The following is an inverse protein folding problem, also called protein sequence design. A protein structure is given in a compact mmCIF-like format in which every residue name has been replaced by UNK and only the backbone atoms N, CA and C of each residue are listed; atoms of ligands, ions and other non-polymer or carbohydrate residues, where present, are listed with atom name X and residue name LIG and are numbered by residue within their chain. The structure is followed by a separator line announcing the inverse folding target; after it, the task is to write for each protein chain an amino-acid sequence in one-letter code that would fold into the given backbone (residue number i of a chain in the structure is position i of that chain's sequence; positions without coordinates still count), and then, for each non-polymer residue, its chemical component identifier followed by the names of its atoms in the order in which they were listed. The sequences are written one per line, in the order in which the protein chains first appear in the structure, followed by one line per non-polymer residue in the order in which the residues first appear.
data_IF_469834003444
#
_entry.id   IF_469834003444
#
_cell.length_a   1.000
_cell.length_b   1.000
_cell.length_c   1.000
_cell.angle_alpha   90.00
_cell.angle_beta   90.00
_cell.angle_gamma   90.00
#
_symmetry.space_group_name_H-M   'P 1'
#
loop_
_entity.id
_entity.type
_entity.pdbx_description
1 polymer ?
#
# COMPACT_ATOMS: atom_id res chain seq x y z
N UNK A 1 27.81 5.04 -5.66
CA UNK A 1 26.52 4.70 -5.41
C UNK A 1 25.43 5.39 -6.12
N UNK A 2 24.47 3.41 -6.49
CA UNK A 2 23.70 4.21 -7.28
C UNK A 2 22.06 4.52 -6.48
N UNK A 3 21.81 5.81 -6.50
CA UNK A 3 20.60 6.00 -5.34
C UNK A 3 19.67 5.21 -6.24
N UNK A 4 19.32 4.30 -5.36
CA UNK A 4 18.31 3.50 -5.84
C UNK A 4 17.19 4.18 -4.91
N UNK A 5 16.51 4.61 -5.41
CA UNK A 5 14.91 5.25 -4.59
C UNK A 5 14.36 4.30 -4.43
N UNK A 6 13.75 4.57 -2.97
CA UNK A 6 12.75 3.27 -3.03
C UNK A 6 11.59 2.99 -3.46
N UNK A 7 11.35 2.28 -4.41
CA UNK A 7 10.43 2.22 -5.41
C UNK A 7 8.97 2.42 -4.95
N UNK A 8 8.69 2.35 -3.51
CA UNK A 8 7.69 3.16 -2.78
C UNK A 8 7.34 4.64 -3.20
N UNK A 9 8.57 5.27 -2.71
CA UNK A 9 8.35 6.74 -2.64
C UNK A 9 8.70 7.30 -4.23
N UNK A 10 8.94 6.71 -5.23
CA UNK A 10 8.73 6.78 -6.52
C UNK A 10 7.06 6.71 -7.23
N UNK A 11 6.34 5.57 -6.55
CA UNK A 11 5.01 5.41 -6.68
C UNK A 11 4.33 6.02 -6.15
N UNK A 12 4.55 6.58 -4.83
CA UNK A 12 3.86 7.93 -3.85
C UNK A 12 4.05 8.96 -4.74
N UNK A 13 5.25 9.79 -5.03
CA UNK A 13 5.48 10.72 -6.07
C UNK A 13 4.40 10.51 -7.20
N UNK A 14 4.68 9.56 -8.14
CA UNK A 14 3.86 9.66 -9.57
C UNK A 14 2.39 9.48 -9.13
N UNK A 15 2.74 8.74 -7.88
CA UNK A 15 0.44 8.73 -7.71
C UNK A 15 0.00 10.15 -7.23
N UNK A 16 0.77 10.70 -6.80
CA UNK A 16 0.55 12.40 -5.90
C UNK A 16 0.30 13.23 -7.51
N UNK A 17 1.25 13.41 -7.97
CA UNK A 17 1.04 14.01 -9.35
C UNK A 17 0.46 13.22 -10.10
N UNK A 18 0.28 12.08 -10.82
CA UNK A 18 -1.14 12.20 -11.43
C UNK A 18 -2.95 12.34 -10.62
N UNK A 19 -2.59 12.18 -9.51
CA UNK A 19 -3.70 12.40 -8.92
C UNK A 19 -4.15 14.14 -9.17
N UNK A 20 -2.92 14.89 -8.75
CA UNK A 20 -2.96 16.74 -9.01
C UNK A 20 -3.52 17.24 -10.22
N UNK A 21 -2.85 16.46 -11.55
CA UNK A 21 -3.40 16.35 -13.20
C UNK A 21 -4.80 16.79 -13.47
N UNK A 22 -5.28 15.24 -12.62
CA UNK A 22 -6.51 14.51 -12.90
C UNK A 22 -7.14 15.19 -12.69
N UNK A 23 -7.37 15.75 -11.38
CA UNK A 23 -8.39 16.53 -10.41
C UNK A 23 -8.30 17.60 -11.14
N UNK A 24 -7.21 18.19 -11.41
CA UNK A 24 -7.06 19.81 -11.36
C UNK A 24 -7.67 20.48 -12.94
N UNK A 25 -7.42 19.20 -13.96
CA UNK A 25 -7.67 18.91 -15.07
C UNK A 25 -9.60 18.91 -15.03
N UNK A 26 -10.22 17.95 -14.58
CA UNK A 26 -11.71 17.68 -14.22
C UNK A 26 -11.96 19.40 -13.46
N UNK A 27 -11.29 20.07 -12.45
CA UNK A 27 -11.47 21.25 -12.23
C UNK A 27 -11.61 22.22 -12.88
N UNK A 28 -10.93 22.98 -13.61
CA UNK A 28 -10.67 23.40 -14.27
C UNK A 28 -11.22 23.55 -15.58
N UNK A 29 -11.52 22.38 -16.46
CA UNK A 29 -12.47 22.15 -17.66
C UNK A 29 -13.29 22.05 -17.69
N UNK A 30 -14.46 21.32 -16.58
CA UNK A 30 -15.70 20.91 -16.26
C UNK A 30 -16.29 21.80 -14.77
N UNK A 31 -15.68 21.46 -14.03
CA UNK A 31 -16.60 21.65 -12.85
C UNK A 31 -16.73 23.13 -12.65
N UNK A 32 -15.92 23.97 -12.33
CA UNK A 32 -15.76 25.47 -12.13
C UNK A 32 -16.29 26.18 -13.33
N UNK A 33 -16.52 25.70 -14.87
CA UNK A 33 -16.97 26.48 -16.16
C UNK A 33 -18.49 25.99 -15.68
N UNK A 34 -19.01 24.80 -15.38
CA UNK A 34 -20.41 24.66 -15.52
C UNK A 34 -20.99 25.41 -14.17
N UNK A 35 -19.97 25.00 -12.72
CA UNK A 35 -20.67 25.92 -11.43
C UNK A 35 -21.16 27.48 -12.28
N UNK A 36 -20.36 28.21 -12.81
CA UNK A 36 -19.86 29.50 -12.97
C UNK A 36 -21.00 30.01 -13.88
N UNK A 37 -21.23 29.07 -14.89
CA UNK A 37 -22.42 29.14 -15.88
C UNK A 37 -23.92 29.06 -14.93
N UNK A 38 -24.17 28.18 -14.43
CA UNK A 38 -25.36 28.09 -13.48
C UNK A 38 -25.66 29.51 -12.66
N UNK A 39 -24.35 29.67 -11.91
CA UNK A 39 -24.38 30.64 -11.06
C UNK A 39 -24.61 32.03 -11.61
N UNK A 40 -24.09 32.32 -13.02
CA UNK A 40 -24.70 33.52 -13.79
C UNK A 40 -26.10 33.34 -14.43
N UNK A 41 -26.22 32.02 -14.79
CA UNK A 41 -27.96 31.74 -14.76
C UNK A 41 -28.85 32.59 -13.81
N UNK A 42 -28.66 32.13 -12.29
CA UNK A 42 -29.30 32.02 -11.38
C UNK A 42 -29.26 33.63 -11.13
N UNK A 43 -28.04 34.52 -11.45
CA UNK A 43 -27.81 35.30 -10.90
C UNK A 43 -28.76 36.42 -12.19
N UNK A 44 -28.76 36.35 -13.62
CA UNK A 44 -29.84 37.04 -14.17
C UNK A 44 -31.11 36.55 -13.85
N UNK A 45 -31.87 35.84 -13.61
CA UNK A 45 -33.44 35.22 -13.02
C UNK A 45 -33.68 36.58 -11.58
N UNK A 46 -32.60 36.68 -11.05
CA UNK A 46 -32.43 36.70 -10.13
C UNK A 46 -32.66 38.76 -10.01
N UNK A 47 -31.86 39.44 -10.79
CA UNK A 47 -32.15 40.88 -11.30
C UNK A 47 -33.35 40.45 -12.20
N UNK A 48 -33.78 39.40 -13.06
CA UNK A 48 -34.94 39.75 -13.64
C UNK A 48 -36.13 39.50 -12.63
N UNK A 49 -36.19 39.62 -11.30
CA UNK A 49 -37.18 39.38 -10.16
C UNK A 49 -38.28 38.09 -10.11
N UNK A 50 -37.20 36.96 -10.99
CA UNK A 50 -37.33 35.57 -10.55
C UNK A 50 -36.65 35.63 -9.64
N UNK A 51 -37.77 34.29 -9.02
CA UNK A 51 -36.94 33.17 -7.84
C UNK A 51 -36.24 32.03 -8.47
N UNK A 52 -35.13 32.26 -8.07
CA UNK A 52 -34.02 31.23 -8.77
C UNK A 52 -34.54 30.14 -8.75
N UNK A 53 -34.77 29.17 -9.88
CA UNK A 53 -34.98 28.18 -10.06
C UNK A 53 -34.47 26.84 -10.31
N UNK A 54 -34.15 26.09 -9.37
CA UNK A 54 -32.94 25.15 -9.42
C UNK A 54 -32.25 24.70 -8.06
N UNK A 55 -32.50 23.08 -7.61
CA UNK A 55 -31.86 22.70 -6.48
C UNK A 55 -29.97 23.11 -7.21
N UNK A 56 -29.20 23.67 -6.11
CA UNK A 56 -27.91 23.41 -5.93
C UNK A 56 -27.42 22.72 -6.44
N UNK A 57 -26.79 22.21 -7.69
CA UNK A 57 -25.60 21.70 -8.55
C UNK A 57 -24.32 20.75 -7.65
N UNK A 58 -24.45 19.47 -8.28
CA UNK A 58 -23.14 19.15 -7.35
C UNK A 58 -21.44 20.09 -7.62
N UNK A 59 -22.05 20.14 -9.30
CA UNK A 59 -20.61 21.62 -9.67
C UNK A 59 -20.64 22.59 -8.84
N UNK A 60 -21.93 23.51 -8.36
CA UNK A 60 -21.88 24.57 -7.39
C UNK A 60 -21.24 24.14 -5.90
N UNK A 61 -21.45 22.46 -5.35
CA UNK A 61 -21.38 22.11 -4.34
C UNK A 61 -20.04 21.83 -3.87
N UNK A 62 -19.02 21.75 -5.22
CA UNK A 62 -17.85 20.64 -4.99
C UNK A 62 -16.66 22.17 -5.53
N UNK A 63 -16.66 22.74 -6.02
CA UNK A 63 -16.53 23.91 -7.23
C UNK A 63 -15.23 24.54 -6.58
N UNK A 64 -15.00 24.75 -4.85
CA UNK A 64 -13.75 25.58 -4.33
C UNK A 64 -12.70 25.14 -4.07
N UNK A 65 -11.65 25.45 -3.87
CA UNK A 65 -10.31 24.91 -4.04
C UNK A 65 -9.92 24.17 -2.80
N UNK A 66 -10.55 24.05 -1.63
CA UNK A 66 -10.50 23.17 -0.66
C UNK A 66 -11.09 21.43 -1.16
N UNK A 67 -12.08 21.79 -1.64
CA UNK A 67 -12.84 20.78 -1.92
C UNK A 67 -11.84 19.91 -3.16
N UNK A 68 -11.11 20.54 -4.19
CA UNK A 68 -10.38 20.11 -4.96
C UNK A 68 -8.81 19.47 -4.42
N UNK A 69 -8.35 20.35 -3.42
CA UNK A 69 -7.39 19.88 -2.83
C UNK A 69 -7.74 18.71 -1.67
N UNK A 70 -9.27 18.30 -1.49
CA UNK A 70 -9.57 17.28 -0.29
C UNK A 70 -9.24 16.24 -1.60
N UNK A 71 -9.92 16.22 -2.69
CA UNK A 71 -10.15 14.75 -3.58
C UNK A 71 -8.60 14.83 -4.28
N UNK A 72 -7.79 15.64 -4.54
CA UNK A 72 -6.53 14.93 -4.75
C UNK A 72 -5.74 14.53 -3.52
N UNK A 73 -5.50 14.81 -2.24
CA UNK A 73 -5.12 14.03 -1.11
C UNK A 73 -5.66 12.73 -0.79
N UNK A 74 -7.41 12.54 -0.97
CA UNK A 74 -7.80 11.64 -1.14
C UNK A 74 -7.85 10.69 -2.08
N UNK A 75 -7.68 10.94 -3.14
CA UNK A 75 -6.91 10.04 -4.52
C UNK A 75 -5.51 9.39 -3.70
N UNK A 76 -4.70 10.54 -3.52
CA UNK A 76 -3.28 10.14 -3.41
C UNK A 76 -3.31 9.01 -1.86
N UNK A 77 -3.68 9.35 -1.02
CA UNK A 77 -3.80 8.66 0.13
C UNK A 77 -4.89 7.21 -0.04
N UNK A 78 -5.46 7.32 -1.20
CA UNK A 78 -5.88 5.64 -1.44
C UNK A 78 -4.97 4.99 -2.27
N UNK A 79 -4.52 6.10 -3.18
CA UNK A 79 -3.31 5.08 -3.96
C UNK A 79 -2.25 4.25 -3.43
N UNK A 80 -2.00 5.49 -1.82
CA UNK A 80 -0.94 4.63 -0.71
C UNK A 80 -1.66 3.41 -0.28
N UNK A 81 -2.50 3.57 0.17
CA UNK A 81 -3.19 2.52 0.92
C UNK A 81 -3.09 1.36 -0.15
N UNK A 82 -3.83 1.53 -0.96
CA UNK A 82 -4.14 0.31 -1.96
C UNK A 82 -2.69 -0.40 -2.08
N UNK A 83 -1.30 0.24 -2.48
CA UNK A 83 -0.26 -0.18 -2.57
C UNK A 83 0.80 -0.71 -1.56
N UNK A 84 0.43 -0.56 -0.20
CA UNK A 84 0.51 -1.03 1.15
C UNK A 84 -0.41 -2.24 0.98
N UNK A 85 -1.44 -2.35 1.05
CA UNK A 85 -2.63 -3.41 1.26
C UNK A 85 -2.49 -4.70 0.35
N UNK A 86 -1.73 -4.70 -1.01
CA UNK A 86 -1.46 -5.20 -2.02
C UNK A 86 -0.53 -6.41 -1.45
N UNK A 87 0.48 -5.05 -0.99
CA UNK A 87 2.11 -5.84 -0.53
C UNK A 87 1.28 -7.11 0.63
N UNK A 88 0.42 -6.20 1.17
CA UNK A 88 0.16 -7.42 2.82
C UNK A 88 -0.53 -8.11 2.40
N UNK A 89 -1.26 -7.83 1.60
CA UNK A 89 -2.31 -9.81 0.80
C UNK A 89 -1.17 -10.27 0.22
N UNK A 90 -0.53 -9.85 -0.74
CA UNK A 90 0.49 -11.03 -1.01
C UNK A 90 1.19 -11.47 -0.17
N UNK A 91 1.58 -11.47 1.22
CA UNK A 91 2.57 -11.90 2.17
C UNK A 91 1.13 -12.12 3.15
N UNK A 92 0.10 -12.10 3.11
CA UNK A 92 -0.99 -13.10 3.80
C UNK A 92 -1.33 -14.36 3.31
N UNK A 93 -0.83 -13.97 2.02
CA UNK A 93 -1.30 -15.46 1.20
C UNK A 93 0.18 -16.39 0.91
N UNK A 94 1.17 -15.91 1.16
CA UNK A 94 2.50 -16.70 2.13
C UNK A 94 2.28 -17.92 3.30
N UNK A 95 1.00 -17.47 4.33
CA UNK A 95 0.88 -18.48 5.04
C UNK A 95 0.24 -19.47 4.62
N UNK A 96 -0.42 -19.41 3.83
CA UNK A 96 -1.19 -20.52 3.02
C UNK A 96 -0.32 -21.26 2.37
N UNK A 97 0.33 -21.17 1.82
CA UNK A 97 1.82 -21.81 0.97
C UNK A 97 2.40 -23.41 2.42
N UNK A 98 2.70 -23.74 1.53
CA UNK A 98 4.01 -25.29 1.92
C UNK A 98 5.11 -24.78 1.41
N UNK A 99 6.02 -23.75 2.40
CA UNK A 99 6.97 -23.49 1.85
C UNK A 99 8.14 -24.06 2.37
N UNK A 100 7.77 -25.23 3.46
CA UNK A 100 8.22 -26.02 4.35
C UNK A 100 7.61 -27.84 4.19
N UNK A 101 8.13 -28.14 3.06
CA UNK A 101 6.93 -29.83 2.61
C UNK A 101 7.62 -30.48 4.49
N UNK A 102 7.31 -30.95 4.77
CA UNK A 102 7.09 -31.65 6.49
C UNK A 102 6.23 -32.48 6.47
N UNK A 103 5.99 -33.87 6.60
CA UNK A 103 4.85 -34.76 7.18
C UNK A 103 4.95 -34.34 8.46
N UNK A 104 3.68 -34.12 8.82
CA UNK A 104 3.21 -33.61 10.37
C UNK A 104 3.68 -35.07 11.32
N UNK A 105 4.07 -34.75 12.17
CA UNK A 105 4.67 -35.75 13.32
C UNK A 105 6.54 -35.98 13.10
N UNK A 106 6.53 -35.34 11.78
CA UNK A 106 8.26 -35.43 11.49
C UNK A 106 9.08 -34.44 12.46
N UNK A 107 10.34 -35.09 13.28
CA UNK A 107 10.72 -34.15 13.77
C UNK A 107 12.15 -34.25 13.21
N UNK A 108 12.47 -32.72 13.05
CA UNK A 108 13.52 -31.81 12.38
C UNK A 108 14.29 -31.99 13.42
N UNK A 109 15.94 -32.74 12.53
CA UNK A 109 16.77 -32.51 13.59
C UNK A 109 18.23 -31.35 12.91
N UNK A 110 19.22 -30.84 13.25
CA UNK A 110 19.99 -29.79 12.74
C UNK A 110 20.55 -30.13 11.57
N UNK A 111 20.34 -31.09 10.87
CA UNK A 111 21.21 -31.46 9.42
C UNK A 111 20.33 -31.36 8.41
N UNK A 112 18.75 -31.89 9.25
CA UNK A 112 18.03 -31.65 8.27
C UNK A 112 17.32 -30.30 7.49
N UNK A 113 17.34 -29.17 8.78
CA UNK A 113 17.28 -27.87 8.21
C UNK A 113 17.76 -27.14 7.39
N UNK A 114 19.11 -27.81 6.92
CA UNK A 114 19.90 -27.22 5.51
C UNK A 114 19.31 -27.44 4.09
N UNK A 115 18.37 -28.28 4.61
CA UNK A 115 17.85 -29.39 3.28
C UNK A 115 16.88 -27.95 2.59
N UNK A 116 15.96 -27.96 4.13
CA UNK A 116 14.49 -26.99 4.28
C UNK A 116 15.02 -25.69 3.85
N UNK A 117 16.07 -24.75 4.02
CA UNK A 117 15.87 -23.65 3.52
C UNK A 117 16.39 -23.48 2.25
N UNK A 118 16.50 -24.74 1.10
CA UNK A 118 16.61 -24.66 -0.10
C UNK A 118 15.30 -24.23 -0.79
N UNK A 119 14.07 -24.62 -0.33
CA UNK A 119 13.13 -24.41 -0.76
C UNK A 119 12.82 -23.24 -0.56
N UNK A 120 12.89 -22.55 0.30
CA UNK A 120 12.83 -21.21 0.68
C UNK A 120 13.88 -20.13 -0.46
N UNK A 121 15.11 -20.95 -0.64
CA UNK A 121 16.05 -20.09 -1.19
C UNK A 121 15.22 -20.00 -2.83
N UNK A 122 14.88 -20.89 -3.27
CA UNK A 122 14.32 -21.39 -4.50
C UNK A 122 12.93 -20.26 -4.89
N UNK A 123 12.42 -19.47 -3.86
CA UNK A 123 11.62 -18.60 -4.25
C UNK A 123 11.78 -17.12 -4.74
N UNK A 124 11.08 -16.87 -5.46
CA UNK A 124 11.43 -15.38 -6.22
C UNK A 124 11.89 -14.30 -5.51
N UNK A 125 13.12 -13.67 -6.03
CA UNK A 125 13.49 -12.41 -4.87
C UNK A 125 12.58 -11.77 -4.04
N UNK A 126 11.55 -11.33 -4.63
CA UNK A 126 10.51 -10.42 -4.05
C UNK A 126 10.23 -11.38 -2.87
N UNK A 127 9.70 -12.69 -3.00
CA UNK A 127 8.62 -13.18 -2.14
C UNK A 127 10.05 -13.83 -0.89
N UNK A 128 11.41 -13.63 -1.29
CA UNK A 128 12.03 -14.15 -0.32
C UNK A 128 12.03 -13.26 0.80
N UNK A 129 11.95 -11.84 0.29
CA UNK A 129 11.93 -10.40 1.37
C UNK A 129 10.86 -10.39 1.89
N UNK A 130 9.81 -11.40 2.07
CA UNK A 130 8.21 -11.16 2.83
C UNK A 130 8.71 -11.98 3.90
N UNK A 131 7.86 -11.44 5.11
CA UNK A 131 8.16 -11.81 6.89
C UNK A 131 8.76 -12.89 6.90
N UNK A 132 7.46 -13.99 6.77
CA UNK A 132 7.43 -15.64 6.56
C UNK A 132 8.57 -16.45 6.23
N UNK A 133 8.57 -16.48 5.02
CA UNK A 133 10.34 -16.57 4.33
C UNK A 133 11.74 -16.21 5.22
N UNK A 134 11.80 -14.90 5.36
CA UNK A 134 12.86 -14.13 5.98
C UNK A 134 12.79 -15.16 7.64
N UNK A 135 11.69 -14.93 8.80
CA UNK A 135 11.68 -15.45 9.73
C UNK A 135 12.15 -17.08 9.61
N UNK A 136 11.73 -17.69 8.61
CA UNK A 136 11.81 -19.26 8.52
C UNK A 136 12.99 -19.59 8.44
N UNK A 137 13.82 -18.42 7.34
CA UNK A 137 15.12 -18.99 6.64
C UNK A 137 16.01 -18.70 7.80
N UNK A 138 16.01 -17.71 8.98
CA UNK A 138 16.64 -17.14 9.84
C UNK A 138 16.57 -18.09 11.03
N UNK A 139 15.32 -18.80 11.08
CA UNK A 139 15.03 -19.94 12.45
C UNK A 139 15.94 -21.09 11.61
N UNK A 140 15.83 -21.53 10.79
CA UNK A 140 16.58 -22.73 10.00
C UNK A 140 18.29 -22.50 9.59
N UNK A 141 18.50 -21.72 9.44
CA UNK A 141 19.07 -21.15 9.82
C UNK A 141 20.44 -20.97 11.26
N UNK A 142 19.43 -20.49 12.25
CA UNK A 142 19.97 -20.64 13.93
C UNK A 142 20.16 -21.87 14.26
N UNK A 143 18.84 -22.87 13.85
CA UNK A 143 18.84 -24.26 14.38
C UNK A 143 20.20 -24.64 13.95
N UNK A 144 20.20 -25.06 12.47
CA UNK A 144 21.30 -25.64 11.67
C UNK A 144 22.67 -25.51 12.99
N UNK A 145 22.90 -24.14 12.77
CA UNK A 145 24.03 -23.65 13.96
C UNK A 145 23.99 -24.35 15.17
N UNK A 146 23.03 -23.86 15.77
CA UNK A 146 23.10 -23.77 17.93
C UNK A 146 22.07 -25.54 17.78
N UNK A 147 21.37 -25.66 17.30
CA UNK A 147 20.82 -26.98 17.59
C UNK A 147 19.58 -26.88 18.97
N UNK A 148 19.36 -25.34 19.12
CA UNK A 148 18.87 -25.01 20.20
C UNK A 148 17.38 -24.47 19.95
N UNK A 149 16.08 -24.56 20.51
CA UNK A 149 15.34 -24.11 20.51
C UNK A 149 14.83 -23.27 21.01
N UNK A 150 15.23 -22.92 22.32
CA UNK A 150 15.09 -20.59 22.78
C UNK A 150 16.06 -20.00 21.38
N UNK A 151 17.29 -20.84 20.70
CA UNK A 151 18.19 -19.75 19.84
C UNK A 151 16.89 -19.39 18.26
N UNK A 152 16.40 -20.80 18.05
CA UNK A 152 15.38 -20.04 17.10
C UNK A 152 14.29 -19.46 17.25
N UNK A 153 13.51 -19.83 18.38
CA UNK A 153 12.33 -18.86 18.97
C UNK A 153 13.01 -17.04 19.11
N UNK A 154 14.29 -16.64 19.45
CA UNK A 154 14.64 -14.94 19.61
C UNK A 154 14.64 -15.07 18.26
N UNK A 155 15.74 -15.73 17.35
CA UNK A 155 15.67 -15.63 15.99
C UNK A 155 14.59 -15.00 15.18
N UNK A 156 13.32 -15.80 15.14
CA UNK A 156 12.47 -15.78 14.62
C UNK A 156 11.75 -14.15 15.21
N UNK A 157 11.43 -13.77 16.61
CA UNK A 157 11.45 -12.58 17.60
C UNK A 157 11.97 -11.29 17.20
N UNK A 158 13.32 -11.72 16.47
CA UNK A 158 14.09 -10.86 16.58
C UNK A 158 13.76 -10.37 15.01
N UNK A 159 13.06 -11.20 14.09
CA UNK A 159 12.98 -10.47 13.04
C UNK A 159 11.02 -9.82 12.54
N UNK A 160 10.28 -10.45 13.52
CA UNK A 160 9.59 -9.93 13.73
C UNK A 160 9.61 -8.41 14.37
N UNK A 161 9.97 -8.50 15.44
CA UNK A 161 10.29 -6.99 15.91
C UNK A 161 11.28 -5.76 14.73
N UNK A 162 11.60 -6.48 13.87
CA UNK A 162 12.66 -5.58 12.84
C UNK A 162 11.50 -5.19 11.61
N UNK A 163 10.64 -6.04 11.37
CA UNK A 163 9.52 -5.91 10.69
C UNK A 163 8.05 -5.10 10.90
N UNK A 164 8.20 -5.11 12.38
CA UNK A 164 7.13 -4.00 13.03
C UNK A 164 7.93 -2.93 13.06
N UNK A 165 9.13 -2.34 13.67
CA UNK A 165 9.51 -1.16 13.03
C UNK A 165 9.68 -0.57 11.64
N UNK A 166 9.83 -1.91 10.90
CA UNK A 166 9.85 -1.31 9.71
C UNK A 166 8.56 -0.83 8.94
N UNK A 167 7.22 -1.18 9.37
CA UNK A 167 5.98 -0.93 8.98
C UNK A 167 5.61 0.42 9.88
N UNK A 168 5.82 0.44 11.18
CA UNK A 168 6.29 1.97 11.70
C UNK A 168 6.62 3.17 11.63
N UNK A 169 7.74 3.05 10.47
CA UNK A 169 8.63 3.83 9.71
C UNK A 169 8.08 4.28 8.67
#
# INVERSE_FOLDING_TARGET
MKLRLPSEFLYQLFALLIAVIVVHAAYVGVIRPSADAQLATQAAQQAAGEDPTGNRSIAIVIKDFEQEACFILMLWALAIMGFKASRTRAETLMLNQALIAIAEGTSILPRDAREQSRSLEALPTEEQDYLLPRALASALSRFTTTGSIPAVSDAVREQCDIEADRLDS
#
